data_IF_822518044291
#
_entry.id   IF_822518044291
#
_cell.length_a   1.000
_cell.length_b   1.000
_cell.length_c   1.000
_cell.angle_alpha   90.00
_cell.angle_beta   90.00
_cell.angle_gamma   90.00
#
_symmetry.space_group_name_H-M   'P 1'
#
loop_
_entity.id
_entity.type
_entity.pdbx_description
1 polymer ?
#
# COMPACT_ATOMS: atom_id res chain seq x y z
N UNK A 1 -1.28 20.27 -13.04
CA UNK A 1 -0.21 19.52 -12.87
C UNK A 1 0.05 18.07 -12.57
N UNK A 2 0.18 17.19 -14.06
CA UNK A 2 0.22 15.78 -13.82
C UNK A 2 1.79 15.27 -12.69
N UNK A 3 1.46 15.52 -11.21
CA UNK A 3 3.04 14.96 -10.49
C UNK A 3 3.21 13.97 -10.62
N UNK A 4 4.66 13.61 -11.40
CA UNK A 4 5.41 12.43 -11.39
C UNK A 4 5.00 11.48 -10.44
N UNK A 5 4.17 10.60 -9.67
CA UNK A 5 5.07 9.37 -8.69
C UNK A 5 5.37 9.82 -7.72
N UNK A 6 4.41 10.68 -6.81
CA UNK A 6 4.71 10.92 -5.70
C UNK A 6 4.74 9.83 -4.58
N UNK A 7 4.49 8.67 -4.47
CA UNK A 7 4.33 7.24 -3.60
C UNK A 7 5.21 6.57 -4.47
N UNK A 8 5.60 6.80 -5.42
CA UNK A 8 6.57 6.26 -5.67
C UNK A 8 8.37 6.68 -4.91
N UNK A 9 8.09 8.42 -5.07
CA UNK A 9 9.29 8.95 -4.42
C UNK A 9 9.18 8.48 -2.79
N UNK A 10 8.12 8.70 -2.45
CA UNK A 10 7.69 7.67 -0.82
C UNK A 10 8.62 6.11 -0.53
N UNK A 11 8.35 5.66 -1.44
CA UNK A 11 9.11 4.26 -1.54
C UNK A 11 10.44 4.35 -1.75
N UNK A 12 11.04 5.11 -3.23
CA UNK A 12 12.39 5.29 -3.34
C UNK A 12 12.95 5.74 -2.05
N UNK A 13 13.03 6.98 -1.53
CA UNK A 13 13.32 7.49 -0.25
C UNK A 13 13.37 6.34 0.99
N UNK A 14 12.33 5.67 0.88
CA UNK A 14 12.15 4.97 2.11
C UNK A 14 12.83 3.41 2.04
N UNK A 15 13.10 3.35 0.56
CA UNK A 15 14.02 2.18 0.64
C UNK A 15 15.29 2.52 1.41
N UNK A 16 16.56 2.47 0.66
CA UNK A 16 17.81 2.95 1.16
C UNK A 16 17.36 3.19 2.72
N UNK A 17 16.64 3.87 3.27
CA UNK A 17 16.38 3.89 5.18
C UNK A 17 16.43 2.17 5.94
N UNK A 18 15.49 1.78 4.79
CA UNK A 18 15.30 0.61 5.23
C UNK A 18 16.24 -0.49 5.26
N UNK A 19 17.30 -0.17 3.92
CA UNK A 19 18.46 -1.55 3.93
C UNK A 19 19.53 -0.66 4.95
N UNK A 20 19.40 0.28 5.27
CA UNK A 20 20.88 0.63 6.39
C UNK A 20 20.40 0.46 7.49
N UNK A 21 18.91 0.34 8.19
CA UNK A 21 18.06 -0.57 9.22
C UNK A 21 18.17 -1.92 9.56
N UNK A 22 18.26 -2.76 8.04
CA UNK A 22 18.07 -3.96 7.93
C UNK A 22 19.86 -4.43 8.03
N UNK A 23 20.91 -4.10 7.45
CA UNK A 23 22.35 -4.20 8.07
C UNK A 23 22.42 -4.66 9.51
N UNK A 24 21.89 -3.34 10.44
CA UNK A 24 22.08 -3.33 11.75
C UNK A 24 21.54 -4.35 12.92
N UNK A 25 20.04 -4.34 12.49
CA UNK A 25 19.13 -5.60 13.02
C UNK A 25 18.69 -6.58 12.02
N UNK A 26 19.24 -7.23 12.13
CA UNK A 26 18.74 -8.12 10.59
C UNK A 26 17.82 -9.40 10.99
N UNK A 27 18.50 -10.01 12.17
CA UNK A 27 16.88 -10.38 12.72
C UNK A 27 15.80 -10.07 13.29
N UNK A 28 16.05 -9.15 13.53
CA UNK A 28 14.39 -8.34 13.47
C UNK A 28 13.76 -7.90 12.19
N UNK A 29 14.19 -8.24 11.30
CA UNK A 29 13.75 -8.11 9.99
C UNK A 29 13.86 -9.02 9.19
N UNK A 30 14.62 -10.24 9.39
CA UNK A 30 14.26 -11.61 9.01
C UNK A 30 12.45 -12.20 9.56
N UNK A 31 12.59 -12.21 11.06
CA UNK A 31 11.07 -12.02 11.49
C UNK A 31 9.86 -11.37 11.19
N UNK A 32 10.20 -9.94 10.93
CA UNK A 32 9.37 -9.56 10.60
C UNK A 32 8.75 -9.81 8.75
N UNK A 33 9.95 -10.31 8.20
CA UNK A 33 9.22 -10.75 6.47
C UNK A 33 8.76 -12.00 6.75
N UNK A 34 9.26 -12.88 7.92
CA UNK A 34 8.28 -14.28 7.88
C UNK A 34 6.69 -14.01 8.24
N UNK A 35 6.56 -13.09 8.98
CA UNK A 35 5.07 -12.69 9.57
C UNK A 35 4.59 -11.95 8.82
N UNK A 36 5.37 -11.27 8.04
CA UNK A 36 4.06 -10.37 6.90
C UNK A 36 3.82 -11.08 6.12
N UNK A 37 4.86 -11.90 5.37
CA UNK A 37 4.77 -13.17 4.90
C UNK A 37 3.71 -14.31 4.58
N UNK A 38 3.34 -14.88 5.70
CA UNK A 38 2.62 -15.02 6.80
C UNK A 38 1.32 -14.55 6.67
N UNK A 39 1.15 -13.37 6.83
CA UNK A 39 -0.25 -12.57 7.25
C UNK A 39 -0.66 -12.09 5.49
N UNK A 40 0.12 -12.01 4.56
CA UNK A 40 -0.01 -11.63 3.38
C UNK A 40 -0.70 -12.98 2.12
N UNK A 41 -0.07 -13.74 2.40
CA UNK A 41 0.01 -14.83 1.88
C UNK A 41 -1.55 -15.45 1.61
N UNK A 42 -1.88 -15.82 0.06
CA UNK A 42 -3.41 -15.99 0.08
C UNK A 42 -4.09 -17.25 0.60
N UNK A 43 -5.13 -17.01 1.58
CA UNK A 43 -5.96 -18.49 2.21
C UNK A 43 -7.42 -17.86 2.13
N UNK A 44 -8.03 -18.51 2.99
CA UNK A 44 -9.81 -18.02 3.21
C UNK A 44 -9.80 -16.79 2.55
N UNK A 45 -8.38 -16.14 2.49
CA UNK A 45 -8.90 -14.50 1.92
C UNK A 45 -7.73 -14.53 1.41
N UNK A 46 -7.88 -13.77 -0.48
CA UNK A 46 -7.54 -13.26 -1.17
C UNK A 46 -6.81 -12.67 -0.93
N UNK A 47 -5.09 -12.17 -1.04
CA UNK A 47 -3.85 -11.74 -1.05
C UNK A 47 -4.49 -10.53 -1.50
N UNK A 48 -5.22 -9.87 -2.15
CA UNK A 48 -5.80 -8.41 -2.68
C UNK A 48 -6.40 -7.89 -1.63
N UNK A 49 -7.47 -8.58 -0.83
CA UNK A 49 -8.00 -8.34 -0.01
C UNK A 49 -7.09 -7.57 1.82
N UNK A 50 -6.56 -8.62 1.69
CA UNK A 50 -4.99 -8.35 2.67
C UNK A 50 -4.30 -7.26 2.84
N UNK A 51 -4.11 -6.93 1.68
CA UNK A 51 -3.44 -5.95 1.19
C UNK A 51 -4.11 -4.50 1.46
N UNK A 52 -5.47 -4.81 1.01
CA UNK A 52 -6.37 -3.95 1.28
C UNK A 52 -6.42 -3.04 2.32
N UNK A 53 -6.79 -4.13 3.57
CA UNK A 53 -7.20 -4.08 4.74
C UNK A 53 -5.58 -3.85 5.23
N UNK A 54 -4.55 -3.96 4.83
CA UNK A 54 -3.37 -2.98 5.39
C UNK A 54 -3.14 -1.91 4.83
N UNK A 55 -3.37 -1.21 3.52
CA UNK A 55 -3.46 -0.08 3.33
C UNK A 55 -4.42 0.52 4.05
N UNK A 56 -5.70 0.40 4.27
CA UNK A 56 -6.61 1.07 5.46
C UNK A 56 -6.33 1.43 7.18
N UNK A 57 -5.59 0.00 7.45
CA UNK A 57 -4.73 0.83 8.32
C UNK A 57 -3.92 1.57 8.48
N UNK A 58 -3.03 1.56 7.32
CA UNK A 58 -1.79 2.83 7.02
C UNK A 58 -2.84 3.89 6.69
N UNK A 59 -4.35 4.19 6.50
CA UNK A 59 -4.60 5.28 5.99
C UNK A 59 -4.91 5.94 7.76
N UNK A 60 -5.64 4.62 8.94
CA UNK A 60 -5.97 5.14 10.21
C UNK A 60 -4.64 5.63 11.11
N UNK A 61 -3.69 5.27 10.57
CA UNK A 61 -2.47 5.33 11.09
C UNK A 61 -1.74 6.64 10.76
N UNK A 62 -2.62 7.45 9.48
CA UNK A 62 -1.63 8.36 8.86
C UNK A 62 -0.60 7.74 8.47
N UNK A 63 0.15 6.82 7.97
CA UNK A 63 1.37 6.67 7.34
C UNK A 63 1.45 6.61 5.98
N UNK A 64 1.90 7.29 5.13
CA UNK A 64 2.05 7.74 4.02
C UNK A 64 2.84 6.63 3.26
N UNK A 65 3.94 5.93 4.13
CA UNK A 65 4.88 4.37 3.46
C UNK A 65 3.71 3.66 3.27
N UNK A 66 3.37 3.26 4.83
CA UNK A 66 2.25 2.16 4.77
C UNK A 66 1.28 2.23 3.28
N UNK A 67 0.12 3.39 3.59
CA UNK A 67 -0.18 3.80 2.41
C UNK A 67 0.25 3.36 0.94
N UNK A 68 1.47 3.86 0.69
CA UNK A 68 2.34 3.78 -0.69
C UNK A 68 2.88 2.02 -0.66
N UNK A 69 3.23 1.35 0.08
CA UNK A 69 3.46 -0.37 -0.16
C UNK A 69 2.71 -0.83 -0.36
N UNK A 70 1.21 -0.56 1.14
CA UNK A 70 0.63 -1.38 0.55
C UNK A 70 -0.78 -1.45 -0.58
N UNK A 71 -1.08 -0.10 -1.39
CA UNK A 71 -1.86 -0.03 -2.65
C UNK A 71 -0.44 -0.52 -3.50
N UNK A 72 0.55 -0.43 -3.43
CA UNK A 72 1.58 -0.80 -4.32
C UNK A 72 1.15 -2.39 -4.31
N UNK A 73 1.12 -3.20 -3.13
CA UNK A 73 0.50 -4.45 -2.99
C UNK A 73 -0.28 -4.86 -3.29
N UNK A 74 -1.66 -3.90 -3.21
CA UNK A 74 -2.97 -4.40 -3.65
C UNK A 74 -3.25 -4.51 -4.91
N UNK A 75 -2.85 -3.26 -5.86
CA UNK A 75 -2.61 -3.48 -7.04
C UNK A 75 -2.19 -4.54 -7.74
N UNK A 76 -0.75 -4.72 -7.47
CA UNK A 76 -0.23 -6.51 -7.79
C UNK A 76 -0.87 -7.40 -7.47
N UNK A 77 -1.63 -7.57 -6.79
CA UNK A 77 -2.46 -8.65 -6.06
C UNK A 77 -3.76 -8.66 -6.81
N UNK A 78 -3.62 -7.91 -7.88
CA UNK A 78 -5.24 -7.29 -8.48
C UNK A 78 -6.71 -6.79 -8.58
N UNK A 79 -5.86 -6.27 -6.99
CA UNK A 79 -7.01 -5.41 -6.45
C UNK A 79 -7.87 -4.00 -7.95
N UNK A 80 -8.68 -3.80 -7.65
CA UNK A 80 -9.20 -2.44 -8.56
C UNK A 80 -9.51 -1.72 -8.16
N UNK A 81 -9.73 -0.50 -8.59
CA UNK A 81 -9.69 1.53 -8.16
C UNK A 81 -11.11 1.31 -7.15
N UNK A 82 -12.39 -0.03 -7.87
CA UNK A 82 -13.61 0.13 -6.98
C UNK A 82 -13.61 -0.49 -5.68
N UNK A 83 -13.23 -2.03 -5.64
CA UNK A 83 -12.73 -2.30 -4.82
C UNK A 83 -11.75 -1.64 -3.43
N UNK A 84 -10.80 -0.21 -4.01
CA UNK A 84 -9.36 0.12 -3.14
C UNK A 84 -10.74 1.85 -2.58
N UNK A 85 -11.56 1.82 -3.29
CA UNK A 85 -12.35 2.83 -2.77
C UNK A 85 -13.98 2.48 -2.08
N UNK A 86 -14.03 1.40 -2.20
CA UNK A 86 -14.91 1.10 -0.80
C UNK A 86 -14.47 0.24 0.02
N UNK A 87 -13.41 -0.29 0.24
CA UNK A 87 -12.42 -0.56 1.51
C UNK A 87 -11.93 0.78 2.32
N UNK A 88 -11.62 1.92 1.57
CA UNK A 88 -11.34 3.43 1.94
C UNK A 88 -12.74 4.03 2.83
N UNK A 89 -13.58 3.59 2.09
CA UNK A 89 -15.05 4.14 2.59
C UNK A 89 -15.16 3.49 3.77
N UNK A 90 -14.96 2.41 4.14
CA UNK A 90 -15.12 1.64 5.33
C UNK A 90 -14.03 2.12 6.67
N UNK A 91 -12.62 2.53 5.87
CA UNK A 91 -11.89 3.39 6.96
C UNK A 91 -12.35 4.93 7.08
N UNK A 92 -12.95 5.68 6.62
CA UNK A 92 -14.18 6.89 6.81
C UNK A 92 -14.78 6.57 7.57
N UNK A 93 -16.02 5.56 7.78
CA UNK A 93 -16.56 5.32 8.31
C UNK A 93 -16.11 5.42 10.14
N UNK A 94 -15.57 4.18 9.80
CA UNK A 94 -14.93 4.22 11.36
C UNK A 94 -13.75 5.11 11.92
N UNK A 95 -13.03 5.53 11.23
CA UNK A 95 -12.00 6.41 11.71
C UNK A 95 -12.32 8.47 11.40
N UNK A 96 -13.81 8.36 10.64
CA UNK A 96 -14.16 9.87 10.97
C UNK A 96 -13.18 10.83 9.92
N UNK A 97 -13.07 11.94 10.47
CA UNK A 97 -12.64 13.25 9.50
C UNK A 97 -11.18 12.99 9.24
N UNK A 98 -10.09 12.26 10.13
CA UNK A 98 -8.65 12.01 9.57
C UNK A 98 -8.61 11.11 8.37
N UNK A 99 -9.09 9.82 8.62
CA UNK A 99 -9.68 8.90 7.25
C UNK A 99 -10.16 9.71 6.16
N UNK A 100 -11.14 10.51 6.20
CA UNK A 100 -10.86 11.47 4.90
C UNK A 100 -10.15 11.95 4.31
N UNK A 101 -8.83 12.59 4.99
CA UNK A 101 -7.71 13.35 4.59
C UNK A 101 -7.02 12.18 3.87
N UNK A 102 -6.59 11.29 5.00
CA UNK A 102 -5.52 9.71 4.54
C UNK A 102 -6.47 8.86 3.44
N UNK A 103 -7.84 8.76 3.78
CA UNK A 103 -8.29 7.67 2.31
C UNK A 103 -8.41 8.43 0.99
N UNK A 104 -8.36 9.82 0.85
CA UNK A 104 -7.85 10.34 -0.40
C UNK A 104 -6.53 10.28 -0.84
N UNK A 105 -5.84 10.06 0.13
CA UNK A 105 -3.93 10.09 -0.31
C UNK A 105 -4.01 8.33 -0.86
N UNK A 106 -5.03 7.76 0.02
CA UNK A 106 -4.48 6.32 -0.41
C UNK A 106 -5.32 6.27 -1.35
N UNK A 107 -6.21 6.56 -1.91
CA UNK A 107 -6.91 6.30 -3.33
C UNK A 107 -5.80 6.68 -4.31
N UNK A 108 -5.58 7.85 -4.00
CA UNK A 108 -4.01 8.65 -5.13
C UNK A 108 -3.16 7.91 -5.51
N UNK A 109 -2.73 7.19 -4.44
CA UNK A 109 -1.59 6.18 -4.36
C UNK A 109 -1.99 4.88 -4.63
N UNK A 110 -3.44 4.24 -5.12
CA UNK A 110 -3.76 3.04 -5.53
C UNK A 110 -3.96 3.64 -6.71
N UNK A 111 -4.43 4.62 -7.52
CA UNK A 111 -4.55 5.28 -8.60
C UNK A 111 -3.37 5.27 -9.59
N UNK A 112 -1.89 6.16 -9.18
CA UNK A 112 -0.86 5.75 -10.11
C UNK A 112 -0.26 4.68 -9.57
N UNK A 113 0.03 3.45 -8.92
CA UNK A 113 0.43 2.43 -8.99
C UNK A 113 -0.54 1.41 -10.15
N UNK A 114 -2.29 1.44 -10.40
CA UNK A 114 -2.37 1.21 -11.15
C UNK A 114 -2.52 1.21 -12.25
N UNK A 115 -2.60 2.37 -12.61
CA UNK A 115 -2.37 3.54 -13.86
C UNK A 115 -0.73 2.94 -14.72
N UNK A 116 0.34 2.68 -13.35
CA UNK A 116 1.65 2.54 -14.42
C UNK A 116 1.30 1.13 -14.40
N UNK A 117 0.20 0.26 -14.26
CA UNK A 117 0.51 -1.37 -13.94
C UNK A 117 -0.38 -1.63 -15.65
N UNK A 118 -1.30 -0.40 -16.01
CA UNK A 118 -1.99 -0.45 -17.02
C UNK A 118 -1.23 -0.44 -18.50
N UNK A 119 -0.37 1.03 -17.94
CA UNK A 119 0.51 1.39 -19.15
C UNK A 119 2.01 0.44 -19.28
N UNK A 120 2.25 -0.08 -18.68
CA UNK A 120 3.22 -1.03 -18.99
C UNK A 120 2.51 -2.47 -19.58
N UNK A 121 0.93 -2.87 -19.85
CA UNK A 121 0.25 -3.96 -20.27
C UNK A 121 -0.15 -3.18 -21.79
N UNK A 122 0.36 -2.08 -22.61
CA UNK A 122 0.20 -1.25 -23.61
C UNK A 122 1.41 -0.95 -24.27
N UNK A 123 2.66 -2.08 -23.76
CA UNK A 123 3.82 -1.39 -24.15
C UNK A 123 4.48 -3.24 -24.67
N UNK A 124 3.63 -3.63 -25.21
CA UNK A 124 3.88 -5.23 -26.12
C UNK A 124 3.68 -5.29 -27.21
#
# INVERSE_FOLDING_TARGET
MSEHGHYHDVLNDLNPKHRALRQMIPDVYRGFAEMSNGALTSGALEKKFKELIAMTIGVVAGCDGCIASHAQGAVRAGATKAEAAEAIGVSILMHGGPATIYGARAYDAFCEFADEAAGTGSRQ
#
